data_IF_122691803723
#
_entry.id   IF_122691803723
#
_cell.length_a   1.000
_cell.length_b   1.000
_cell.length_c   1.000
_cell.angle_alpha   90.00
_cell.angle_beta   90.00
_cell.angle_gamma   90.00
#
_symmetry.space_group_name_H-M   'P 1'
#
loop_
_entity.id
_entity.type
_entity.pdbx_description
1 polymer ?
#
# COMPACT_ATOMS: atom_id res chain seq x y z
N UNK A 1 -13.38 -12.64 -18.36
CA UNK A 1 -13.75 -12.20 -17.42
C UNK A 1 -13.02 -11.63 -16.69
N UNK A 2 -13.07 -10.42 -15.57
CA UNK A 2 -12.27 -9.60 -15.06
C UNK A 2 -11.63 -10.45 -14.11
N UNK A 3 -10.58 -10.35 -14.00
CA UNK A 3 -9.63 -11.14 -12.91
C UNK A 3 -10.05 -10.60 -11.67
N UNK A 4 -11.07 -11.06 -10.81
CA UNK A 4 -10.89 -10.11 -9.09
C UNK A 4 -9.85 -10.14 -8.19
N UNK A 5 -8.82 -10.05 -7.64
CA UNK A 5 -7.86 -9.62 -7.12
C UNK A 5 -7.77 -10.22 -5.85
N UNK A 6 -8.33 -11.10 -4.88
CA UNK A 6 -8.08 -11.13 -3.77
C UNK A 6 -6.91 -11.04 -2.89
N UNK A 7 -7.02 -9.87 -1.62
CA UNK A 7 -5.87 -9.65 -1.05
C UNK A 7 -6.57 -9.26 0.31
N UNK A 8 -5.86 -10.15 1.79
CA UNK A 8 -5.77 -10.33 3.35
C UNK A 8 -5.85 -9.26 3.52
N UNK A 9 -5.14 -7.61 3.14
CA UNK A 9 -4.83 -6.66 3.80
C UNK A 9 -4.53 -5.96 2.54
N UNK A 10 -5.67 -4.55 2.28
CA UNK A 10 -5.18 -3.77 1.15
C UNK A 10 -5.34 -2.42 1.79
N UNK A 11 -3.84 -1.90 1.17
CA UNK A 11 -3.30 -0.55 1.99
C UNK A 11 -3.64 0.35 1.04
N UNK A 12 -4.60 1.52 0.61
CA UNK A 12 -4.57 2.67 -0.09
C UNK A 12 -3.83 4.08 -0.06
N UNK A 13 -2.85 4.42 -0.47
CA UNK A 13 -1.91 5.21 -0.27
C UNK A 13 -0.33 4.56 0.02
N UNK A 14 0.38 6.06 -0.79
CA UNK A 14 1.63 5.56 -0.69
C UNK A 14 2.61 6.70 -0.08
N UNK A 15 1.86 7.15 0.90
CA UNK A 15 2.52 7.94 1.88
C UNK A 15 3.36 7.42 3.09
N UNK A 16 3.97 8.11 3.87
CA UNK A 16 4.54 7.65 4.96
C UNK A 16 3.92 6.54 5.85
N UNK A 17 2.50 7.08 5.76
CA UNK A 17 1.66 6.47 6.40
C UNK A 17 1.43 4.98 5.92
N UNK A 18 0.83 5.00 4.77
CA UNK A 18 0.78 3.76 4.00
C UNK A 18 1.98 3.17 3.93
N UNK A 19 3.19 3.35 3.51
CA UNK A 19 4.41 2.26 3.79
C UNK A 19 4.51 1.76 5.49
N UNK A 20 4.81 2.55 6.05
CA UNK A 20 4.50 2.17 7.54
C UNK A 20 3.65 1.17 8.18
N UNK A 21 2.47 1.39 7.59
CA UNK A 21 1.68 0.10 7.50
C UNK A 21 1.86 -0.98 6.91
N UNK A 22 2.20 -0.97 5.81
CA UNK A 22 2.64 -2.21 4.63
C UNK A 22 3.57 -2.93 5.39
N UNK A 23 5.07 -2.19 5.96
CA UNK A 23 5.92 -2.81 6.74
C UNK A 23 5.75 -3.37 7.87
N UNK A 24 4.61 -3.09 8.51
CA UNK A 24 4.43 -3.63 9.87
C UNK A 24 3.54 -4.82 9.28
N UNK A 25 2.34 -4.75 8.69
CA UNK A 25 1.77 -5.85 7.76
C UNK A 25 2.52 -7.06 7.54
N UNK A 26 3.65 -6.70 6.51
CA UNK A 26 4.27 -7.76 6.07
C UNK A 26 5.45 -7.97 6.84
N UNK A 27 5.82 -7.54 8.12
CA UNK A 27 6.26 -8.28 9.14
C UNK A 27 5.43 -9.23 10.23
N UNK A 28 4.20 -8.93 10.21
CA UNK A 28 3.09 -9.56 10.42
C UNK A 28 2.53 -10.60 9.52
N UNK A 29 3.39 -11.23 8.57
CA UNK A 29 3.02 -11.80 7.77
C UNK A 29 1.59 -12.10 7.05
N UNK A 30 0.99 -10.69 7.07
CA UNK A 30 -0.06 -10.49 6.39
C UNK A 30 0.24 -10.64 4.83
N UNK A 31 0.85 -10.43 4.33
CA UNK A 31 0.91 -10.38 2.69
C UNK A 31 0.42 -9.05 2.04
N UNK A 32 0.50 -7.31 2.69
CA UNK A 32 -0.64 -6.77 2.24
C UNK A 32 -0.07 -6.25 0.95
N UNK A 33 -0.68 -5.95 0.20
CA UNK A 33 -1.15 -4.81 -1.37
C UNK A 33 -1.30 -3.58 -1.12
N UNK A 34 -0.15 -2.71 -1.27
CA UNK A 34 -0.32 -1.20 -1.38
C UNK A 34 -0.73 -1.22 -2.92
N UNK A 35 -1.72 -0.15 -2.59
CA UNK A 35 -2.05 0.93 -3.88
C UNK A 35 -1.53 2.06 -3.94
N UNK A 36 -0.92 2.50 -4.58
CA UNK A 36 -0.43 3.85 -4.54
C UNK A 36 -0.85 4.69 -5.74
N UNK A 37 -1.18 6.25 -4.61
CA UNK A 37 -1.66 7.08 -6.08
C UNK A 37 -1.36 7.69 -7.35
N UNK A 38 -1.07 8.21 -8.12
CA UNK A 38 -0.42 9.23 -9.27
C UNK A 38 0.92 9.42 -8.47
N UNK A 39 1.23 10.03 -7.17
CA UNK A 39 2.40 9.98 -6.71
C UNK A 39 2.93 9.08 -5.56
N UNK A 40 4.15 9.00 -5.83
CA UNK A 40 4.45 8.20 -5.15
C UNK A 40 5.09 8.56 -3.70
N UNK A 41 5.13 8.65 -2.11
CA UNK A 41 6.02 9.00 -1.18
C UNK A 41 4.76 10.37 -0.28
N UNK A 42 3.32 10.26 -0.74
CA UNK A 42 2.43 11.55 -1.09
C UNK A 42 3.10 13.12 -0.82
N UNK A 43 2.13 13.48 -0.07
CA UNK A 43 2.83 15.39 0.27
C UNK A 43 3.79 14.85 0.30
N UNK A 44 5.04 14.63 0.93
CA UNK A 44 6.19 14.72 1.26
C UNK A 44 7.34 14.55 0.31
N UNK A 45 6.90 14.18 -1.35
CA UNK A 45 7.41 14.06 -2.72
C UNK A 45 6.43 14.81 -3.67
N UNK A 46 6.68 16.41 -3.32
CA UNK A 46 6.29 17.04 -4.57
C UNK A 46 7.50 16.97 -5.07
N UNK A 47 6.97 16.60 -6.34
CA UNK A 47 8.10 16.49 -7.62
C UNK A 47 7.15 17.26 -8.79
#
# INVERSE_FOLDING_TARGET
MSETRHSRLIILGSGPAGYTAAVYAARANLNPTLITGIEVGGQLTPT
#
